data_IF_537982586619
#
_entry.id   IF_537982586619
#
_cell.length_a   1.000
_cell.length_b   1.000
_cell.length_c   1.000
_cell.angle_alpha   90.00
_cell.angle_beta   90.00
_cell.angle_gamma   90.00
#
_symmetry.space_group_name_H-M   'P 1'
#
loop_
_entity.id
_entity.type
_entity.pdbx_description
1 polymer ?
#
# COMPACT_ATOMS: atom_id res chain seq x y z
N UNK A 1 -10.68 -10.99 -1.38
CA UNK A 1 -9.50 -10.77 -1.26
C UNK A 1 -8.97 -10.10 -2.24
N UNK A 2 -8.45 -8.85 -2.13
CA UNK A 2 -8.00 -8.20 -3.44
C UNK A 2 -6.45 -8.76 -3.58
N UNK A 3 -6.06 -9.17 -4.83
CA UNK A 3 -4.56 -9.41 -5.45
C UNK A 3 -4.17 -8.44 -5.89
N UNK A 4 -3.26 -7.62 -5.36
CA UNK A 4 -2.54 -6.21 -5.91
C UNK A 4 -1.54 -7.22 -6.47
N UNK A 5 -1.16 -6.65 -7.64
CA UNK A 5 0.18 -6.79 -8.17
C UNK A 5 1.02 -5.68 -8.75
N UNK A 6 2.41 -5.95 -8.87
CA UNK A 6 3.18 -5.15 -9.49
C UNK A 6 2.82 -4.24 -10.96
N UNK A 7 2.90 -3.12 -10.77
CA UNK A 7 2.52 -2.11 -11.63
C UNK A 7 0.95 -2.02 -11.59
N UNK A 8 0.16 -2.12 -10.65
CA UNK A 8 -1.48 -1.70 -10.16
C UNK A 8 -0.91 -0.46 -9.65
N UNK A 9 -2.51 0.30 -10.15
CA UNK A 9 -2.81 1.18 -9.42
C UNK A 9 -3.59 1.48 -8.21
N UNK A 10 -3.29 1.94 -6.94
CA UNK A 10 -3.72 1.37 -6.39
C UNK A 10 -4.23 3.44 -5.22
N UNK A 11 -5.46 3.19 -5.05
CA UNK A 11 -6.08 4.26 -3.81
C UNK A 11 -6.01 4.04 -2.35
N UNK A 12 -4.97 5.03 -1.43
CA UNK A 12 -4.82 5.12 -0.16
C UNK A 12 -6.05 4.99 0.31
N UNK A 13 -6.78 4.66 1.23
CA UNK A 13 -8.32 4.13 1.94
C UNK A 13 -7.99 4.38 3.19
N UNK A 14 -6.87 4.32 3.79
CA UNK A 14 -6.56 4.49 5.41
C UNK A 14 -5.03 4.12 5.30
N UNK A 15 -4.33 4.65 6.48
CA UNK A 15 -3.43 4.35 7.15
C UNK A 15 -2.84 4.19 8.57
N UNK A 16 -3.35 3.23 8.84
CA UNK A 16 -4.05 2.53 9.86
C UNK A 16 -2.85 2.98 11.01
N UNK A 17 -1.60 2.71 10.57
CA UNK A 17 -0.56 2.93 11.91
C UNK A 17 0.48 4.14 11.60
N UNK A 18 0.57 4.72 10.56
CA UNK A 18 0.92 5.65 10.49
C UNK A 18 0.34 7.60 10.38
N UNK A 19 0.41 8.19 11.13
CA UNK A 19 -0.36 9.47 11.37
C UNK A 19 0.42 10.63 10.22
N UNK A 20 1.68 10.28 10.06
CA UNK A 20 2.17 11.34 9.42
C UNK A 20 1.91 10.90 7.73
N UNK A 21 1.42 9.77 7.48
CA UNK A 21 1.36 9.38 6.13
C UNK A 21 -0.34 10.08 5.62
N UNK A 22 -1.09 10.08 6.88
CA UNK A 22 -2.34 10.92 6.53
C UNK A 22 -2.47 11.81 5.03
N UNK A 23 -1.49 12.05 5.02
CA UNK A 23 -1.56 13.19 3.48
C UNK A 23 -1.63 12.45 2.55
N UNK A 24 -1.38 10.88 2.60
CA UNK A 24 -1.94 10.19 1.28
C UNK A 24 -3.08 9.85 0.96
N UNK A 25 -3.66 10.09 2.12
CA UNK A 25 -5.58 9.67 1.54
C UNK A 25 -6.15 10.22 1.00
N UNK A 26 -6.73 9.29 -0.13
CA UNK A 26 -7.58 9.53 -1.96
C UNK A 26 -6.53 10.02 -2.80
N UNK A 27 -4.63 9.40 -2.38
CA UNK A 27 -3.82 9.57 -3.34
C UNK A 27 -3.75 8.33 -3.98
N UNK A 28 -3.84 8.55 -5.35
CA UNK A 28 -3.46 7.00 -6.27
C UNK A 28 -1.91 6.65 -6.43
N UNK A 29 -1.40 5.22 -6.32
CA UNK A 29 -0.24 5.38 -5.97
C UNK A 29 -0.05 4.06 -7.18
N UNK A 30 1.60 4.32 -7.32
CA UNK A 30 1.62 2.72 -8.56
C UNK A 30 2.27 1.78 -7.84
N UNK A 31 1.80 0.02 -7.44
CA UNK A 31 3.00 -0.75 -6.73
C UNK A 31 3.97 -0.97 -7.24
N UNK A 32 4.94 -0.54 -6.47
CA UNK A 32 6.24 -1.20 -7.27
C UNK A 32 6.85 -3.16 -6.50
N UNK A 33 6.77 -2.96 -5.89
CA UNK A 33 6.70 -4.02 -4.73
C UNK A 33 5.58 -4.81 -3.92
N UNK A 34 6.02 -5.72 -3.76
CA UNK A 34 5.19 -6.65 -2.22
C UNK A 34 5.77 -7.29 -1.60
N UNK A 35 5.63 -7.33 -0.30
CA UNK A 35 6.41 -7.69 0.78
C UNK A 35 5.34 -8.76 1.66
N UNK A 36 5.55 -9.96 1.40
CA UNK A 36 4.61 -10.89 2.52
C UNK A 36 5.42 -11.03 3.55
N UNK A 37 4.92 -11.54 4.99
CA UNK A 37 5.42 -11.40 6.32
C UNK A 37 4.35 -12.51 6.37
N UNK A 38 4.79 -13.79 7.35
CA UNK A 38 4.26 -14.84 7.97
C UNK A 38 4.36 -14.50 9.72
N UNK A 39 3.52 -14.26 10.43
CA UNK A 39 3.65 -13.71 12.08
C UNK A 39 2.34 -14.85 12.38
N UNK A 40 3.03 -16.01 12.00
CA UNK A 40 2.82 -17.13 13.23
C UNK A 40 1.53 -18.02 13.19
N UNK A 41 0.16 -17.04 12.48
CA UNK A 41 -0.59 -17.33 12.10
C UNK A 41 -1.81 -16.63 11.35
N UNK A 42 -1.34 -15.50 10.89
CA UNK A 42 -1.50 -14.38 9.69
C UNK A 42 -0.61 -14.17 8.80
N UNK A 43 -0.86 -13.75 7.54
CA UNK A 43 -0.11 -13.41 6.43
C UNK A 43 0.12 -12.19 6.31
N UNK A 44 0.60 -10.75 7.27
CA UNK A 44 0.60 -9.37 6.42
C UNK A 44 1.16 -9.07 5.07
N UNK A 45 0.45 -8.13 4.90
CA UNK A 45 0.92 -8.14 3.36
C UNK A 45 1.37 -6.68 2.78
N UNK A 46 2.43 -5.92 3.01
CA UNK A 46 3.07 -4.99 2.57
C UNK A 46 3.09 -4.22 0.71
N UNK A 47 2.52 -3.57 0.80
CA UNK A 47 2.71 -2.68 -0.72
C UNK A 47 3.70 -1.64 -0.77
N UNK A 48 4.93 -1.62 -1.38
CA UNK A 48 6.13 -0.61 -2.00
C UNK A 48 4.55 0.09 -3.04
N UNK A 49 4.83 1.60 -3.13
CA UNK A 49 4.49 2.59 -3.87
C UNK A 49 5.02 3.16 -4.03
N UNK A 50 4.86 3.78 -4.86
CA UNK A 50 5.54 5.10 -5.63
C UNK A 50 4.62 6.10 -6.29
N UNK A 51 4.83 7.33 -5.85
CA UNK A 51 4.05 8.67 -6.41
C UNK A 51 4.38 9.37 -7.58
N UNK A 52 3.23 10.13 -8.00
CA UNK A 52 3.77 10.79 -9.14
C UNK A 52 4.81 11.87 -8.88
N UNK A 53 5.22 12.32 -8.04
CA UNK A 53 6.11 12.77 -7.35
C UNK A 53 7.80 11.98 -7.28
N UNK A 54 7.77 10.64 -7.60
CA UNK A 54 8.72 10.30 -7.50
C UNK A 54 9.00 9.68 -5.27
N UNK A 55 8.15 10.19 -4.74
CA UNK A 55 8.42 9.86 -3.19
C UNK A 55 7.91 8.13 -3.18
N UNK A 56 8.03 7.72 -2.57
CA UNK A 56 7.92 6.22 -2.71
C UNK A 56 7.59 5.44 -1.26
N UNK A 57 6.85 5.22 -0.95
CA UNK A 57 6.53 4.70 1.02
C UNK A 57 6.18 3.16 1.06
N UNK A 58 6.22 2.44 1.74
CA UNK A 58 5.30 1.00 2.46
C UNK A 58 3.91 1.29 2.99
N UNK A 59 3.54 1.19 2.47
CA UNK A 59 2.30 0.83 3.43
C UNK A 59 1.26 -0.38 3.45
N UNK A 60 0.33 -1.16 4.39
CA UNK A 60 -0.41 -2.08 4.48
C UNK A 60 -0.70 -2.51 3.25
N UNK A 61 -1.24 -3.64 2.73
CA UNK A 61 -2.46 -3.53 1.65
C UNK A 61 -3.66 -3.63 1.74
N UNK A 62 -4.19 -3.67 3.30
CA UNK A 62 -5.31 -3.21 3.50
C UNK A 62 -5.99 -1.52 3.45
N UNK A 63 -5.32 -0.94 3.69
CA UNK A 63 -4.77 0.69 3.85
C UNK A 63 -5.21 1.16 1.78
N UNK A 64 -5.14 0.23 1.22
CA UNK A 64 -4.97 0.39 -0.38
C UNK A 64 -6.06 -0.44 -1.02
N UNK A 65 -6.73 0.07 -2.28
CA UNK A 65 -8.24 -0.25 -3.15
C UNK A 65 -7.60 -0.33 -4.41
N UNK A 66 -7.60 -1.04 -5.03
CA UNK A 66 -7.54 -1.39 -6.92
C UNK A 66 -8.42 0.16 -7.23
N UNK A 67 -7.78 0.42 -8.27
CA UNK A 67 -8.82 2.08 -8.59
C UNK A 67 -8.65 1.53 -10.23
#
# INVERSE_FOLDING_TARGET
>A
MSYFRIDDQVEIISTSYDTEKRKFYGSVARVIDIKKSNNGGWTDTDLRLVFNDGYETWLAAEDCVNH
#
